data_IF_143090649062
#
_entry.id   IF_143090649062
#
_cell.length_a   1.000
_cell.length_b   1.000
_cell.length_c   1.000
_cell.angle_alpha   90.00
_cell.angle_beta   90.00
_cell.angle_gamma   90.00
#
_symmetry.space_group_name_H-M   'P 1'
#
loop_
_entity.id
_entity.type
_entity.pdbx_description
1 polymer ?
#
# COMPACT_ATOMS: atom_id res chain seq x y z
N UNK A 1 -20.55 17.46 0.52
CA UNK A 1 -19.49 16.98 1.77
C UNK A 1 -19.45 15.19 1.21
N UNK A 2 -20.68 14.60 0.97
CA UNK A 2 -20.40 13.33 0.55
C UNK A 2 -19.20 13.02 0.03
N UNK A 3 -18.96 13.85 -1.63
CA UNK A 3 -17.83 13.03 -2.80
C UNK A 3 -16.58 13.77 -1.97
N UNK A 4 -16.66 14.15 -1.15
CA UNK A 4 -15.13 14.53 -0.36
C UNK A 4 -15.00 13.54 0.81
N UNK A 5 -15.92 13.17 1.61
CA UNK A 5 -15.97 11.87 1.91
C UNK A 5 -15.50 10.43 1.24
N UNK A 6 -15.87 10.27 0.72
CA UNK A 6 -15.71 9.23 -0.18
C UNK A 6 -14.56 9.17 -0.70
N UNK A 7 -14.02 10.30 -1.42
CA UNK A 7 -12.64 10.75 -1.84
C UNK A 7 -11.76 10.13 -0.99
N UNK A 8 -11.71 10.79 0.26
CA UNK A 8 -10.42 10.86 1.65
C UNK A 8 -10.85 9.51 2.35
N UNK A 9 -11.37 8.89 2.03
CA UNK A 9 -11.79 6.93 2.69
C UNK A 9 -11.10 6.71 1.62
N UNK A 10 -11.26 6.90 0.21
CA UNK A 10 -10.03 6.10 -0.58
C UNK A 10 -8.92 6.42 -0.33
N UNK A 11 -8.48 7.40 -0.68
CA UNK A 11 -7.07 8.11 0.17
C UNK A 11 -6.63 7.56 1.14
N UNK A 12 -7.11 7.18 2.30
CA UNK A 12 -6.87 6.93 3.36
C UNK A 12 -6.82 5.56 3.35
N UNK A 13 -7.18 4.43 2.61
CA UNK A 13 -6.99 3.01 2.37
C UNK A 13 -5.73 2.58 1.83
N UNK A 14 -5.75 3.48 0.68
CA UNK A 14 -4.52 3.99 -0.40
C UNK A 14 -3.28 3.78 0.88
N UNK A 15 -3.28 5.04 1.38
CA UNK A 15 -2.64 5.69 2.41
C UNK A 15 -1.66 4.20 3.58
N UNK A 16 -2.69 3.90 4.16
CA UNK A 16 -2.21 2.74 4.72
C UNK A 16 -1.97 1.31 4.35
N UNK A 17 -2.37 1.38 2.96
CA UNK A 17 -1.78 0.19 2.30
C UNK A 17 -0.17 0.53 1.95
N UNK A 18 0.13 1.75 1.81
CA UNK A 18 1.62 2.03 1.73
C UNK A 18 2.65 2.73 2.46
N UNK A 19 1.89 2.29 4.07
CA UNK A 19 2.59 2.35 5.12
C UNK A 19 3.60 1.83 5.52
N UNK A 20 5.33 3.01 5.37
CA UNK A 20 6.31 2.52 6.02
C UNK A 20 7.17 3.38 6.74
N UNK A 21 7.15 4.31 7.01
CA UNK A 21 7.35 5.07 7.70
C UNK A 21 7.36 4.31 9.80
N UNK A 22 5.99 4.44 10.06
CA UNK A 22 5.90 3.95 11.42
C UNK A 22 6.54 2.66 11.77
N UNK A 23 5.92 1.60 11.05
CA UNK A 23 6.36 0.63 11.61
C UNK A 23 8.19 0.25 11.24
N UNK A 24 8.66 1.48 10.49
CA UNK A 24 10.05 1.18 9.98
C UNK A 24 11.01 1.88 10.99
N UNK A 25 10.36 3.13 11.61
CA UNK A 25 10.96 3.78 12.88
C UNK A 25 10.83 2.92 14.33
N UNK A 26 9.63 2.57 14.69
CA UNK A 26 9.12 2.09 15.74
C UNK A 26 9.39 0.52 16.01
N UNK A 27 10.08 -0.38 15.20
CA UNK A 27 10.05 -1.78 15.31
C UNK A 27 10.89 -2.23 14.54
N UNK A 28 11.76 -1.49 13.61
CA UNK A 28 12.42 -1.98 12.15
C UNK A 28 11.57 -3.43 11.98
N UNK A 29 10.47 -3.51 11.61
CA UNK A 29 9.55 -4.69 11.40
C UNK A 29 9.34 -5.56 12.13
N UNK A 30 9.44 -5.75 13.73
CA UNK A 30 10.03 -6.47 14.37
C UNK A 30 9.48 -6.66 15.27
N UNK A 31 8.63 -7.62 16.58
CA UNK A 31 9.95 -8.99 16.64
C UNK A 31 9.64 -10.05 15.76
N UNK A 32 11.00 -10.29 14.80
CA UNK A 32 10.84 -11.34 13.86
C UNK A 32 10.45 -10.30 12.09
N UNK A 33 8.90 -10.73 11.90
CA UNK A 33 8.28 -10.01 10.76
C UNK A 33 6.95 -9.73 10.94
N UNK A 34 6.63 -9.00 12.30
CA UNK A 34 5.10 -9.57 12.29
C UNK A 34 4.28 -8.41 12.48
N UNK A 35 5.51 -6.74 11.97
CA UNK A 35 5.48 -5.68 11.31
C UNK A 35 5.26 -5.19 10.05
N UNK A 36 6.12 -6.11 9.22
CA UNK A 36 6.30 -6.12 7.96
C UNK A 36 5.26 -5.63 7.40
N UNK A 37 5.26 -4.17 6.62
CA UNK A 37 4.99 -3.88 5.48
C UNK A 37 4.85 -4.17 4.39
N UNK A 38 4.06 -4.25 3.43
CA UNK A 38 4.33 -4.84 1.97
C UNK A 38 5.93 -3.60 1.50
N UNK A 39 5.36 -1.93 1.50
CA UNK A 39 6.34 -1.39 1.29
C UNK A 39 7.90 -1.85 2.06
N UNK A 40 7.97 -2.00 3.21
CA UNK A 40 9.10 -2.35 4.02
C UNK A 40 9.82 -3.72 3.68
N UNK A 41 8.73 -4.49 3.05
CA UNK A 41 9.20 -6.24 2.52
C UNK A 41 10.28 -5.88 1.31
N UNK A 42 9.49 -4.53 0.94
CA UNK A 42 10.38 -4.34 -0.73
C UNK A 42 11.58 -3.78 -0.30
N UNK A 43 11.61 -2.49 0.50
CA UNK A 43 12.61 -2.21 0.95
C UNK A 43 13.93 -2.97 1.68
N UNK A 44 13.36 -3.82 1.96
CA UNK A 44 14.74 -4.58 2.88
C UNK A 44 14.82 -5.92 1.71
N UNK A 45 14.22 -5.93 0.46
CA UNK A 45 14.64 -6.86 -0.76
C UNK A 45 15.65 -6.28 -1.08
N UNK A 46 15.52 -4.67 -1.77
CA UNK A 46 16.12 -3.80 -2.64
C UNK A 46 17.58 -3.39 -1.92
N UNK A 47 17.49 -3.05 -0.73
CA UNK A 47 18.27 -2.35 -0.20
C UNK A 47 19.66 -3.10 0.50
N UNK A 48 18.78 -3.75 1.13
CA UNK A 48 19.52 -4.89 2.53
C UNK A 48 20.06 -6.29 2.06
N UNK A 49 19.03 -6.92 0.92
CA UNK A 49 19.54 -7.96 -0.10
C UNK A 49 20.03 -7.79 -1.48
N UNK A 50 19.92 -6.49 -1.67
CA UNK A 50 20.36 -6.48 -3.16
C UNK A 50 19.88 -6.66 -4.09
N UNK A 51 18.45 -7.22 -3.76
CA UNK A 51 17.71 -8.02 -4.97
C UNK A 51 16.70 -7.30 -6.03
N UNK A 52 17.09 -6.60 -6.41
CA UNK A 52 16.22 -5.46 -7.40
C UNK A 52 15.40 -6.51 -7.96
N UNK A 53 15.53 -7.13 -8.48
CA UNK A 53 14.70 -7.81 -9.42
C UNK A 53 13.88 -8.13 -9.14
N UNK A 54 14.03 -9.16 -7.34
CA UNK A 54 12.80 -9.51 -6.91
C UNK A 54 12.17 -8.24 -6.10
N UNK A 55 12.66 -7.36 -5.78
CA UNK A 55 11.99 -5.90 -5.01
C UNK A 55 11.37 -5.49 -6.65
N UNK A 56 11.42 -5.58 -7.45
CA UNK A 56 10.73 -4.81 -8.42
C UNK A 56 9.82 -5.27 -8.82
N UNK A 57 9.24 -6.64 -8.91
CA UNK A 57 8.77 -7.14 -9.34
C UNK A 57 7.65 -7.20 -8.13
N UNK A 58 7.67 -7.09 -6.80
CA UNK A 58 6.66 -6.78 -5.80
C UNK A 58 6.13 -5.36 -5.81
N UNK A 59 7.23 -4.17 -6.27
CA UNK A 59 6.56 -3.01 -6.04
C UNK A 59 5.22 -3.11 -7.49
N UNK A 60 5.80 -3.71 -8.26
CA UNK A 60 4.76 -3.78 -9.87
C UNK A 60 3.62 -4.42 -9.35
N UNK A 61 3.74 -5.35 -8.41
CA UNK A 61 2.51 -6.48 -7.88
C UNK A 61 1.78 -5.31 -6.96
N UNK A 62 2.38 -4.55 -6.24
CA UNK A 62 1.75 -3.44 -5.44
C UNK A 62 1.18 -2.35 -6.40
N UNK A 63 1.40 -2.00 -7.20
CA UNK A 63 0.41 -1.27 -8.42
C UNK A 63 -0.18 -1.72 -8.40
N UNK A 64 -0.39 -2.92 -9.32
CA UNK A 64 -1.53 -3.50 -9.51
C UNK A 64 -2.67 -3.90 -8.31
N UNK A 65 -2.34 -3.77 -7.39
CA UNK A 65 -3.22 -4.00 -6.17
C UNK A 65 -3.88 -2.72 -5.63
N UNK A 66 -3.10 -2.00 -5.83
CA UNK A 66 -3.42 -0.39 -5.73
C UNK A 66 -4.34 -0.16 -6.92
N UNK A 67 -4.42 -0.27 -8.52
CA UNK A 67 -5.48 -0.28 -9.48
C UNK A 67 -6.17 -1.35 -9.30
N UNK A 68 -6.48 -2.20 -8.87
CA UNK A 68 -7.85 -3.08 -8.47
C UNK A 68 -8.54 -2.52 -7.10
N UNK A 69 -8.18 -1.87 -6.29
CA UNK A 69 -8.34 -1.05 -5.17
C UNK A 69 -8.91 0.43 -5.68
N UNK A 70 -8.32 0.76 -6.83
CA UNK A 70 -9.15 2.51 -7.38
C UNK A 70 -10.28 1.98 -8.13
N UNK A 71 -10.07 0.81 -9.11
CA UNK A 71 -11.40 0.87 -10.50
C UNK A 71 -12.48 0.21 -8.80
N UNK A 72 -12.04 -0.73 -7.98
CA UNK A 72 -13.28 -0.92 -7.05
C UNK A 72 -14.18 -0.03 -7.00
N UNK A 73 -13.03 0.78 -5.85
CA UNK A 73 -14.07 2.48 -5.84
C UNK A 73 -14.47 3.35 -6.69
N UNK A 74 -13.89 3.62 -7.92
CA UNK A 74 -14.68 3.99 -8.86
C UNK A 74 -16.00 3.45 -9.29
N UNK A 75 -15.81 2.41 -9.42
CA UNK A 75 -17.04 1.19 -9.89
C UNK A 75 -18.48 1.99 -8.49
N UNK A 76 -17.74 1.70 -7.67
CA UNK A 76 -18.85 1.80 -5.94
C UNK A 76 -19.07 3.15 -6.16
N UNK A 77 -18.55 3.74 -6.35
CA UNK A 77 -18.84 5.53 -6.70
C UNK A 77 -19.72 5.97 -7.66
N UNK A 78 -19.47 4.88 -8.81
CA UNK A 78 -20.49 5.27 -10.02
C UNK A 78 -22.08 4.31 -9.93
N UNK A 79 -22.02 3.56 -8.88
CA UNK A 79 -23.22 2.70 -8.32
C UNK A 79 -24.20 3.74 -7.59
N UNK A 80 -23.74 4.65 -6.54
CA UNK A 80 -23.90 5.11 -5.32
C UNK A 80 -24.43 6.71 -6.05
N UNK A 81 -23.76 6.95 -7.64
CA UNK A 81 -24.25 8.39 -8.03
C UNK A 81 -25.63 7.86 -9.13
N UNK A 82 -26.37 6.71 -9.45
CA UNK A 82 -27.05 6.23 -9.63
C UNK A 82 -28.37 6.64 -8.48
#
# INVERSE_FOLDING_TARGET
LYPIMSLMFLLQIIAVVQVFTEPFLLTFGGPGRETLTPAMHIYNRAFIRIDLGYASAWSVTMIVVLAIFSIIYRVVNSRLSR
#
